data_IF_120124163435
#
_entry.id   IF_120124163435
#
_cell.length_a   1.000
_cell.length_b   1.000
_cell.length_c   1.000
_cell.angle_alpha   90.00
_cell.angle_beta   90.00
_cell.angle_gamma   90.00
#
_symmetry.space_group_name_H-M   'P 1'
#
loop_
_entity.id
_entity.type
_entity.pdbx_description
1 polymer ?
#
# COMPACT_ATOMS: atom_id res chain seq x y z
N UNK A 1 -1.30 38.72 16.42
CA UNK A 1 -1.91 38.35 15.24
C UNK A 1 -1.12 37.00 14.69
N UNK A 2 -1.31 35.71 15.07
CA UNK A 2 -0.60 34.85 14.94
C UNK A 2 -0.61 34.89 13.17
N UNK A 3 0.35 34.99 12.17
CA UNK A 3 0.56 34.81 10.73
C UNK A 3 0.07 32.85 10.91
N UNK A 4 -1.13 32.80 10.04
CA UNK A 4 -1.38 31.42 9.14
C UNK A 4 -0.84 31.30 8.34
N UNK A 5 0.84 31.32 8.41
CA UNK A 5 1.86 30.87 7.38
C UNK A 5 1.23 30.03 6.82
N UNK A 6 1.14 28.55 7.88
CA UNK A 6 0.52 27.56 6.63
C UNK A 6 -0.52 27.43 5.79
N UNK A 7 -1.59 28.74 6.16
CA UNK A 7 -2.82 28.62 5.65
C UNK A 7 -2.13 29.41 3.86
N UNK A 8 -1.44 30.40 3.78
CA UNK A 8 -0.45 30.57 2.63
C UNK A 8 0.33 29.86 1.48
N UNK A 9 1.39 28.97 2.43
CA UNK A 9 1.77 27.82 2.00
C UNK A 9 1.11 27.59 0.62
N UNK A 10 1.56 27.16 -0.94
CA UNK A 10 1.69 26.50 -1.50
C UNK A 10 1.06 25.08 -1.70
N UNK A 11 0.07 24.38 -2.30
CA UNK A 11 -0.19 23.39 -2.53
C UNK A 11 0.82 21.97 -2.53
N UNK A 12 1.83 22.68 -3.24
CA UNK A 12 3.30 21.54 -3.65
C UNK A 12 4.27 21.32 -2.17
N UNK A 13 4.07 22.80 -1.61
CA UNK A 13 4.81 22.48 -0.12
C UNK A 13 3.96 21.84 0.76
N UNK A 14 2.75 21.58 0.70
CA UNK A 14 1.70 20.64 1.55
C UNK A 14 1.55 19.13 1.30
N UNK A 15 2.21 18.96 0.00
CA UNK A 15 2.27 17.43 -0.39
C UNK A 15 3.17 17.23 -0.61
N UNK A 16 4.29 18.04 0.20
CA UNK A 16 6.24 17.32 0.41
C UNK A 16 5.66 17.07 2.08
N UNK A 17 5.05 18.01 2.50
CA UNK A 17 4.66 17.37 3.96
C UNK A 17 3.91 16.56 3.85
N UNK A 18 2.73 16.44 3.38
CA UNK A 18 2.20 14.88 3.54
C UNK A 18 3.30 13.76 2.96
N UNK A 19 4.28 14.12 2.02
CA UNK A 19 4.96 12.69 1.70
C UNK A 19 5.73 12.07 3.05
N UNK A 20 6.01 12.96 4.31
CA UNK A 20 7.22 12.63 5.33
C UNK A 20 6.00 12.18 6.80
N UNK A 21 4.14 11.99 6.02
CA UNK A 21 3.27 11.65 7.73
C UNK A 21 2.92 10.30 7.45
N UNK A 22 2.81 10.26 8.05
CA UNK A 22 2.27 8.38 8.36
C UNK A 22 0.43 8.61 7.71
N UNK A 23 -0.28 7.72 7.23
CA UNK A 23 -1.62 7.82 6.48
C UNK A 23 -2.31 8.40 7.83
N UNK A 24 -2.05 7.48 9.09
CA UNK A 24 -2.78 8.14 10.49
C UNK A 24 -2.56 9.57 10.65
N UNK A 25 -1.32 10.24 10.66
CA UNK A 25 -1.10 11.46 10.68
C UNK A 25 -2.17 12.34 9.60
N UNK A 26 -1.93 11.98 9.15
CA UNK A 26 -2.83 12.59 7.82
C UNK A 26 -3.84 12.60 7.75
N UNK A 27 -4.35 11.61 7.99
CA UNK A 27 -6.31 11.33 8.07
C UNK A 27 -6.85 11.92 9.34
N UNK A 28 -6.40 11.43 10.84
CA UNK A 28 -6.68 11.93 11.76
C UNK A 28 -5.93 13.19 12.29
N UNK A 29 -5.27 13.74 11.77
CA UNK A 29 -4.48 15.06 12.56
C UNK A 29 -4.10 15.79 11.70
N UNK A 30 -4.25 15.84 10.22
CA UNK A 30 -3.31 17.06 9.66
C UNK A 30 -4.56 17.56 8.73
N UNK A 31 -6.03 16.85 8.74
CA UNK A 31 -6.72 16.37 7.59
C UNK A 31 -8.23 17.58 8.61
N UNK A 32 -7.72 17.59 10.01
CA UNK A 32 -8.97 18.18 10.40
C UNK A 32 -8.61 19.64 11.04
N UNK A 33 -7.04 20.01 10.98
CA UNK A 33 -6.60 21.26 11.27
C UNK A 33 -7.40 22.29 10.89
N UNK A 34 -7.69 22.12 9.69
CA UNK A 34 -8.34 23.63 8.73
C UNK A 34 -9.19 22.95 7.47
N UNK A 35 -10.44 23.87 7.13
CA UNK A 35 -10.73 23.34 5.77
C UNK A 35 -9.77 23.32 4.74
N UNK A 36 -8.40 24.49 4.44
CA UNK A 36 -7.76 24.28 3.41
C UNK A 36 -6.95 23.14 3.30
N UNK A 37 -6.69 22.29 4.67
CA UNK A 37 -5.95 20.60 4.73
C UNK A 37 -6.71 19.49 4.82
N UNK A 38 -8.29 20.22 4.60
CA UNK A 38 -8.82 18.80 4.51
C UNK A 38 -9.46 19.15 3.05
N UNK A 39 -9.78 19.93 2.53
CA UNK A 39 -9.75 19.97 0.83
C UNK A 39 -8.66 19.30 -0.27
N UNK A 40 -6.97 19.81 0.73
CA UNK A 40 -5.67 19.40 0.07
C UNK A 40 -5.75 17.63 -0.07
N UNK A 41 -6.43 17.60 1.80
CA UNK A 41 -6.11 15.99 1.60
C UNK A 41 -6.86 14.68 0.94
N UNK A 42 -8.34 15.18 0.64
CA UNK A 42 -8.65 14.59 -0.54
C UNK A 42 -8.55 14.57 -1.99
N UNK A 43 -7.71 15.47 -2.01
CA UNK A 43 -7.12 15.15 -3.43
C UNK A 43 -5.71 14.56 -3.58
N UNK A 44 -5.13 14.84 -2.74
CA UNK A 44 -3.52 14.05 -2.06
C UNK A 44 -3.49 12.17 -2.66
N UNK A 45 -3.42 12.43 -4.05
CA UNK A 45 -3.12 10.64 -4.67
C UNK A 45 -2.15 9.74 -4.19
N UNK A 46 -1.15 10.39 -3.29
CA UNK A 46 0.15 9.74 -3.16
C UNK A 46 0.31 9.12 -1.74
N UNK A 47 -1.09 8.44 -1.33
CA UNK A 47 -1.06 8.10 0.19
C UNK A 47 -0.56 6.78 -0.02
N UNK A 48 0.17 6.89 1.45
CA UNK A 48 0.92 5.02 1.65
C UNK A 48 0.34 4.45 2.42
N UNK A 49 -0.27 3.28 2.12
CA UNK A 49 -1.14 2.31 3.04
C UNK A 49 -0.17 0.91 3.44
N UNK A 50 -0.19 0.83 4.72
CA UNK A 50 1.15 -0.15 5.20
C UNK A 50 0.23 -0.77 5.95
N UNK A 51 0.02 -2.41 5.52
CA UNK A 51 -0.90 -3.33 5.87
C UNK A 51 0.53 -4.43 6.82
N UNK A 52 0.48 -4.49 8.15
CA UNK A 52 1.41 -5.28 8.77
C UNK A 52 0.07 -5.87 10.30
N UNK A 53 1.12 -6.81 10.61
CA UNK A 53 0.48 -7.51 11.65
C UNK A 53 0.12 -6.92 13.10
N UNK A 54 0.82 -5.87 12.95
CA UNK A 54 0.37 -4.30 14.53
C UNK A 54 -0.62 -4.10 14.36
N UNK A 55 -1.57 -4.18 13.01
CA UNK A 55 -2.30 -3.71 12.49
C UNK A 55 -3.87 -3.80 13.42
N UNK A 56 -4.06 -4.80 14.24
CA UNK A 56 -4.75 -5.12 15.45
C UNK A 56 -5.98 -4.12 15.93
N UNK A 57 -5.56 -2.71 15.98
CA UNK A 57 -5.69 -1.76 16.08
C UNK A 57 -7.66 -0.99 15.44
N UNK A 58 -8.53 -1.16 16.13
CA UNK A 58 -9.91 -0.77 15.62
C UNK A 58 -9.63 0.67 14.59
N UNK A 59 -8.48 1.67 15.03
CA UNK A 59 -8.29 2.58 14.50
C UNK A 59 -7.83 2.42 13.01
N UNK A 60 -7.42 1.15 12.46
CA UNK A 60 -7.00 0.70 11.27
C UNK A 60 -8.71 0.35 10.25
N UNK A 61 -9.15 -0.37 11.26
CA UNK A 61 -10.90 -0.23 10.52
C UNK A 61 -11.17 1.43 10.37
N UNK A 62 -11.44 1.56 10.76
CA UNK A 62 -11.76 3.54 10.81
C UNK A 62 -10.83 4.13 9.60
N UNK A 63 -9.65 3.85 9.36
CA UNK A 63 -8.69 4.31 8.64
C UNK A 63 -9.19 4.22 6.88
N UNK A 64 -9.29 2.46 6.80
CA UNK A 64 -9.20 1.87 5.63
C UNK A 64 -10.92 2.57 4.86
N UNK A 65 -11.56 3.02 5.91
CA UNK A 65 -12.96 3.53 5.40
C UNK A 65 -13.06 4.79 5.64
N UNK A 66 -12.06 5.99 5.90
CA UNK A 66 -12.23 7.19 5.71
C UNK A 66 -11.11 7.21 4.29
N UNK A 67 -10.21 6.17 3.51
CA UNK A 67 -9.21 6.79 2.61
C UNK A 67 -10.14 6.51 1.40
N UNK A 68 -9.96 7.07 0.42
CA UNK A 68 -10.63 6.61 -1.34
C UNK A 68 -9.74 5.78 -1.85
N UNK A 69 -9.85 4.60 -2.17
CA UNK A 69 -8.84 3.61 -2.95
C UNK A 69 -8.26 4.61 -3.87
N UNK A 70 -8.55 5.10 -4.65
CA UNK A 70 -8.08 5.94 -5.57
C UNK A 70 -6.93 6.90 -5.58
N UNK A 71 -6.88 7.38 -4.08
CA UNK A 71 -5.80 8.37 -3.96
C UNK A 71 -4.48 7.26 -3.08
N UNK A 72 -4.57 6.07 -3.44
CA UNK A 72 -3.73 5.26 -2.43
C UNK A 72 -2.73 4.96 -3.67
N UNK A 73 -1.41 5.85 -3.89
CA UNK A 73 -0.26 5.56 -4.31
C UNK A 73 0.74 4.34 -4.71
N UNK A 74 1.23 3.94 -3.06
CA UNK A 74 1.65 3.26 -2.35
C UNK A 74 0.82 1.71 -1.72
N UNK A 75 1.21 0.98 -1.82
CA UNK A 75 0.75 -0.52 -1.14
C UNK A 75 1.42 -1.41 -0.46
N UNK A 76 2.20 -1.82 0.77
CA UNK A 76 2.97 -1.99 1.27
C UNK A 76 2.17 -3.02 2.22
N UNK A 77 2.38 -4.38 1.65
CA UNK A 77 1.78 -5.75 2.73
C UNK A 77 2.70 -6.31 3.15
N UNK A 78 2.90 -6.49 4.73
CA UNK A 78 3.67 -7.13 5.31
C UNK A 78 3.13 -8.16 6.63
N UNK A 79 3.00 -9.45 6.24
CA UNK A 79 3.31 -10.36 7.49
C UNK A 79 4.37 -10.43 8.30
N UNK A 80 3.72 -10.82 9.47
CA UNK A 80 5.31 -11.75 10.28
C UNK A 80 4.57 -12.87 9.91
N UNK A 81 5.96 -13.98 9.70
CA UNK A 81 5.46 -15.63 9.94
C UNK A 81 4.93 -16.03 11.31
N UNK A 82 5.27 -15.16 12.76
CA UNK A 82 4.66 -15.83 13.76
C UNK A 82 3.19 -15.67 14.16
N UNK A 83 2.07 -15.15 13.14
CA UNK A 83 1.23 -14.88 14.22
C UNK A 83 0.40 -15.18 12.85
N UNK A 84 -0.44 -16.84 13.54
CA UNK A 84 -1.80 -17.04 12.30
C UNK A 84 -3.06 -16.33 12.91
N UNK A 85 -3.19 -15.52 13.79
CA UNK A 85 -4.12 -15.17 14.50
C UNK A 85 -5.42 -14.20 13.23
N UNK A 86 -5.16 -13.54 12.56
CA UNK A 86 -5.91 -12.60 11.44
C UNK A 86 -5.52 -12.38 10.25
N UNK A 87 -6.08 -12.74 8.81
CA UNK A 87 -5.42 -12.66 7.40
C UNK A 87 -6.33 -11.26 6.95
N UNK A 88 -4.84 -10.19 7.63
CA UNK A 88 -5.49 -8.95 7.93
C UNK A 88 -5.68 -8.37 6.06
N UNK A 89 -4.70 -8.98 5.30
CA UNK A 89 -5.02 -8.99 3.71
C UNK A 89 -6.04 -9.65 2.76
N UNK A 90 -6.38 -10.70 3.55
CA UNK A 90 -8.04 -10.77 2.79
C UNK A 90 -8.88 -10.23 3.37
N UNK A 91 -8.58 -9.90 4.97
CA UNK A 91 -9.73 -8.55 5.23
C UNK A 91 -9.39 -7.42 4.14
N UNK A 92 -8.24 -6.82 4.06
CA UNK A 92 -8.25 -5.42 3.31
C UNK A 92 -8.94 -5.48 2.08
N UNK A 93 -8.60 -7.00 1.00
CA UNK A 93 -9.25 -6.49 -0.35
C UNK A 93 -10.43 -7.33 0.41
N UNK A 94 -11.25 -8.09 0.71
CA UNK A 94 -12.58 -8.24 1.31
C UNK A 94 -13.41 -6.65 1.30
N UNK A 95 -13.36 -5.68 2.08
CA UNK A 95 -13.54 -4.18 2.13
C UNK A 95 -13.37 -3.33 0.87
N UNK A 96 -12.37 -3.39 0.52
CA UNK A 96 -11.64 -2.49 -0.84
C UNK A 96 -11.83 -3.12 -2.08
N UNK A 97 -12.40 -3.16 -3.04
CA UNK A 97 -12.32 -3.42 -4.25
C UNK A 97 -11.17 -3.49 -4.70
N UNK A 98 -10.50 -3.87 -5.30
CA UNK A 98 -8.85 -3.66 -5.91
C UNK A 98 -9.18 -2.72 -6.94
N UNK A 99 -10.13 -3.16 -8.11
CA UNK A 99 -10.06 -2.44 -9.34
C UNK A 99 -10.17 -0.40 -8.79
N UNK A 100 -10.64 0.09 -7.71
CA UNK A 100 -11.30 0.96 -7.16
C UNK A 100 -9.43 1.82 -6.81
N UNK A 101 -8.22 1.10 -7.13
CA UNK A 101 -7.00 1.75 -6.81
C UNK A 101 -6.10 1.78 -7.98
N UNK A 102 -7.07 2.83 -8.54
CA UNK A 102 -6.26 3.51 -9.75
C UNK A 102 -5.27 4.35 -9.81
N UNK A 103 -4.85 4.62 -8.77
CA UNK A 103 -3.85 5.43 -8.65
C UNK A 103 -3.08 4.97 -8.09
N UNK A 104 -3.30 3.29 -7.72
CA UNK A 104 -1.66 2.52 -7.52
C UNK A 104 -0.53 2.82 -8.50
N UNK A 105 0.22 2.68 -7.95
CA UNK A 105 1.59 2.95 -8.74
C UNK A 105 3.06 2.14 -8.01
N UNK A 106 3.14 2.02 -7.08
CA UNK A 106 3.79 0.98 -6.15
C UNK A 106 3.41 -0.23 -5.20
N UNK A 107 3.49 -1.25 -5.56
CA UNK A 107 3.61 -2.17 -4.54
C UNK A 107 4.15 -2.63 -4.05
N UNK A 108 4.64 -3.39 -2.78
CA UNK A 108 5.63 -3.55 -2.13
C UNK A 108 4.73 -4.93 -1.02
N UNK A 109 5.42 -6.13 -1.61
CA UNK A 109 5.11 -7.07 -0.86
C UNK A 109 6.49 -7.72 0.18
N UNK A 110 6.21 -7.96 1.67
CA UNK A 110 7.45 -7.91 2.45
C UNK A 110 6.92 -9.55 3.27
N UNK A 111 7.78 -10.34 3.78
CA UNK A 111 7.61 -11.19 4.32
C UNK A 111 6.27 -12.31 4.17
N UNK A 112 6.02 -12.64 3.27
CA UNK A 112 4.41 -12.56 3.16
C UNK A 112 3.65 -14.05 3.45
N UNK A 113 4.16 -14.98 4.15
CA UNK A 113 3.57 -16.69 3.93
C UNK A 113 3.27 -16.85 2.62
N UNK A 114 3.14 -18.14 2.11
CA UNK A 114 2.48 -18.77 0.65
C UNK A 114 1.36 -18.09 0.10
N UNK A 115 0.41 -18.08 1.14
CA UNK A 115 -0.89 -18.16 1.14
C UNK A 115 -1.34 -16.94 0.70
N UNK A 116 -0.65 -16.12 1.74
CA UNK A 116 -0.95 -14.18 1.70
C UNK A 116 -0.46 -13.87 0.04
N UNK A 117 0.90 -14.29 -0.21
CA UNK A 117 1.34 -14.00 -1.36
C UNK A 117 0.80 -14.66 -2.72
N UNK A 118 0.09 -15.19 -2.29
CA UNK A 118 -0.65 -15.69 -3.73
C UNK A 118 -2.02 -14.98 -4.14
N UNK A 119 -2.93 -14.73 -2.86
CA UNK A 119 -4.05 -14.17 -2.79
C UNK A 119 -3.25 -12.94 -3.44
N UNK A 120 -2.40 -11.97 -2.97
CA UNK A 120 -2.26 -10.56 -3.16
C UNK A 120 -1.76 -10.46 -4.75
N UNK A 121 -0.97 -12.05 -5.26
CA UNK A 121 -0.61 -11.79 -7.07
C UNK A 121 -1.59 -11.75 -7.56
N UNK A 122 -3.08 -12.74 -7.18
CA UNK A 122 -3.78 -12.98 -7.99
C UNK A 122 -4.88 -11.58 -7.70
N UNK A 123 -5.34 -10.88 -7.13
CA UNK A 123 -5.19 -9.42 -6.94
C UNK A 123 -4.95 -8.52 -7.79
N UNK A 124 -3.43 -8.64 -8.04
CA UNK A 124 -2.63 -7.68 -8.61
C UNK A 124 -2.59 -8.17 -10.16
N UNK A 125 -2.89 -9.38 -10.93
CA UNK A 125 -3.19 -9.37 -12.18
C UNK A 125 -4.12 -9.07 -12.63
N UNK A 126 -5.47 -8.69 -11.86
CA UNK A 126 -7.02 -8.02 -12.23
C UNK A 126 -6.30 -6.20 -11.85
N UNK A 127 -5.15 -5.91 -11.17
CA UNK A 127 -5.07 -4.52 -12.26
C UNK A 127 -4.50 -4.15 -12.95
N UNK A 128 -4.61 -2.87 -13.38
CA UNK A 128 -3.80 -2.49 -15.07
C UNK A 128 -2.77 -1.38 -14.85
N UNK A 129 -2.24 -0.82 -13.36
CA UNK A 129 -2.20 0.58 -13.17
C UNK A 129 -1.28 0.66 -12.59
N UNK A 130 -0.23 -0.49 -11.96
CA UNK A 130 1.21 -0.52 -10.83
C UNK A 130 2.33 -0.30 -11.97
N UNK A 131 3.00 0.29 -11.50
CA UNK A 131 4.90 0.62 -12.08
C UNK A 131 5.31 0.07 -11.79
N UNK A 132 5.57 -0.01 -10.02
CA UNK A 132 6.59 -0.73 -9.38
C UNK A 132 6.00 -1.89 -8.72
N UNK A 133 6.64 -3.28 -9.20
CA UNK A 133 6.54 -4.20 -7.92
C UNK A 133 7.83 -4.20 -7.09
N UNK A 134 7.88 -3.94 -5.84
CA UNK A 134 8.97 -4.90 -4.69
C UNK A 134 8.57 -6.10 -4.31
N UNK A 135 9.37 -6.92 -4.09
CA UNK A 135 9.02 -8.19 -3.57
C UNK A 135 10.81 -8.54 -2.58
N UNK A 136 10.16 -8.57 -1.07
CA UNK A 136 11.24 -8.71 -0.29
C UNK A 136 10.43 -9.99 0.59
N UNK A 137 11.24 -11.74 0.09
CA UNK A 137 10.90 -12.62 0.93
C UNK A 137 12.17 -13.39 0.59
N UNK A 138 12.44 -13.96 1.60
CA UNK A 138 13.63 -14.81 1.97
C UNK A 138 13.09 -16.32 1.78
N UNK A 139 12.21 -16.03 1.09
CA UNK A 139 11.77 -18.01 0.91
C UNK A 139 11.88 -18.15 -0.49
N UNK A 140 12.32 -20.10 -0.98
CA UNK A 140 11.48 -20.39 -2.07
C UNK A 140 10.79 -20.30 -2.49
N UNK A 141 9.71 -19.39 -3.23
CA UNK A 141 8.52 -19.31 -4.43
C UNK A 141 8.23 -21.21 -4.84
N UNK A 142 7.23 -21.18 -4.98
CA UNK A 142 6.47 -22.57 -5.07
C UNK A 142 6.46 -22.18 -6.99
N UNK A 143 6.50 -23.34 -7.51
CA UNK A 143 6.55 -23.14 -9.32
C UNK A 143 5.13 -22.42 -9.37
N UNK A 144 3.89 -22.66 -9.03
CA UNK A 144 2.85 -22.16 -9.36
C UNK A 144 2.42 -20.51 -8.84
N UNK A 145 3.40 -20.59 -8.02
CA UNK A 145 2.79 -19.18 -7.35
C UNK A 145 4.29 -17.99 -8.50
N UNK A 146 5.21 -19.16 -8.68
CA UNK A 146 5.78 -17.99 -9.60
C UNK A 146 5.41 -17.88 -10.93
N UNK A 147 4.35 -18.48 -11.76
CA UNK A 147 3.80 -18.74 -12.61
C UNK A 147 2.70 -17.30 -13.10
N UNK A 148 2.24 -17.75 -11.52
CA UNK A 148 1.32 -16.63 -10.95
C UNK A 148 1.95 -15.13 -11.44
N UNK A 149 3.38 -14.66 -10.79
CA UNK A 149 3.80 -13.34 -10.45
C UNK A 149 4.36 -13.57 -12.17
N UNK A 150 4.95 -13.86 -12.50
CA UNK A 150 5.58 -14.00 -14.09
C UNK A 150 4.24 -13.21 -14.99
N UNK A 151 2.76 -14.26 -14.67
CA UNK A 151 1.80 -13.55 -15.26
C UNK A 151 2.01 -11.79 -15.21
N UNK A 152 1.75 -11.26 -13.64
CA UNK A 152 1.93 -9.78 -13.62
C UNK A 152 2.58 -9.44 -14.18
N UNK A 153 3.83 -9.50 -14.09
CA UNK A 153 4.64 -8.85 -14.59
C UNK A 153 4.64 -8.84 -15.95
N UNK A 154 4.31 -10.04 -16.98
CA UNK A 154 3.88 -9.71 -18.30
C UNK A 154 2.70 -8.58 -18.86
N UNK A 155 2.15 -8.86 -18.32
CA UNK A 155 0.44 -8.13 -17.99
C UNK A 155 0.78 -6.88 -17.86
N UNK A 156 1.32 -6.16 -17.05
CA UNK A 156 1.70 -4.84 -16.32
C UNK A 156 2.85 -4.68 -17.22
N UNK A 157 2.31 -3.14 -17.37
CA UNK A 157 3.54 -2.29 -18.06
C UNK A 157 4.75 -1.92 -16.82
N UNK A 158 5.45 -2.89 -15.94
CA UNK A 158 5.85 -2.77 -15.23
C UNK A 158 7.30 -2.38 -15.60
N UNK A 159 7.44 -0.91 -14.60
CA UNK A 159 8.85 -0.11 -14.93
C UNK A 159 10.11 -0.85 -14.15
N UNK A 160 9.56 -1.12 -12.85
CA UNK A 160 10.68 -1.09 -11.76
C UNK A 160 10.46 -2.23 -11.30
N UNK A 161 11.19 -3.57 -11.09
CA UNK A 161 10.88 -4.71 -10.55
C UNK A 161 12.09 -4.66 -9.31
N UNK A 162 12.04 -4.67 -8.13
CA UNK A 162 12.77 -5.53 -6.93
C UNK A 162 12.62 -6.39 -6.49
N UNK A 163 13.37 -7.60 -6.56
CA UNK A 163 13.60 -8.71 -5.80
C UNK A 163 14.57 -8.42 -4.84
N UNK A 164 14.48 -8.84 -4.05
CA UNK A 164 15.36 -9.43 -2.46
C UNK A 164 14.68 -10.82 -2.23
N UNK A 165 15.14 -11.62 -3.14
CA UNK A 165 14.81 -13.28 -2.90
C UNK A 165 15.87 -14.17 -2.53
N UNK A 166 16.19 -14.85 -1.33
CA UNK A 166 16.73 -15.48 -1.52
C UNK A 166 17.31 -17.08 -2.16
N UNK A 167 18.14 -17.09 -3.60
CA UNK A 167 17.99 -17.89 -4.07
C UNK A 167 19.20 -19.32 -3.22
N UNK A 168 18.82 -20.15 -2.55
CA UNK A 168 19.80 -21.07 -2.60
C UNK A 168 19.79 -22.16 -3.63
N UNK A 169 20.71 -22.02 -4.59
CA UNK A 169 21.16 -22.74 -5.20
C UNK A 169 21.40 -23.85 -4.73
N UNK A 170 20.49 -25.32 -5.26
CA UNK A 170 20.20 -26.73 -4.51
C UNK A 170 21.71 -27.45 -4.59
N UNK A 171 22.09 -27.57 -3.57
CA UNK A 171 23.24 -29.11 -3.64
C UNK A 171 22.44 -30.11 -3.65
#
# INVERSE_FOLDING_TARGET
MESSFLLTLPVEIVHRILDCLSIQDIIFSFRYVCKKFYSITNIYNRLKVELSNHSSDTRIHRLYRLISPENVGTLILRNSYYNNELNYIDYFFSFNDIHRFTGLRFVRLDSLTEKDFRTVIHHLTTLSTFKSLSIFDRRILKNDTIMLLSNVIALQSIRELDFDISTRDSQ
#
